data_IF_236205009224
#
_entry.id   IF_236205009224
#
_cell.length_a   1.000
_cell.length_b   1.000
_cell.length_c   1.000
_cell.angle_alpha   90.00
_cell.angle_beta   90.00
_cell.angle_gamma   90.00
#
_symmetry.space_group_name_H-M   'P 1'
#
loop_
_entity.id
_entity.type
_entity.pdbx_description
1 polymer ?
#
# COMPACT_ATOMS: atom_id res chain seq x y z
N UNK A 1 -18.21 30.30 -1.05
CA UNK A 1 -18.51 28.84 0.12
C UNK A 1 -17.05 27.90 -0.45
N UNK A 2 -16.29 27.90 0.69
CA UNK A 2 -15.00 27.65 0.74
C UNK A 2 -15.43 25.62 0.97
N UNK A 3 -15.05 24.97 -0.10
CA UNK A 3 -15.66 23.54 0.25
C UNK A 3 -13.64 22.99 0.78
N UNK A 4 -14.23 22.70 2.06
CA UNK A 4 -13.20 21.74 2.33
C UNK A 4 -13.19 20.18 1.89
N UNK A 5 -12.21 20.50 1.15
CA UNK A 5 -11.56 18.42 0.31
C UNK A 5 -11.10 18.28 1.51
N UNK A 6 -11.73 16.78 1.74
CA UNK A 6 -11.44 15.72 2.79
C UNK A 6 -10.10 14.77 2.28
N UNK A 7 -9.53 15.39 2.73
CA UNK A 7 -7.69 14.51 2.49
C UNK A 7 -7.83 13.22 3.17
N UNK A 8 -8.54 12.24 2.13
CA UNK A 8 -8.56 10.85 2.25
C UNK A 8 -7.03 10.63 2.25
N UNK A 9 -6.38 9.84 3.36
CA UNK A 9 -5.73 9.07 3.75
C UNK A 9 -4.62 8.53 2.50
N UNK A 10 -3.70 8.79 2.03
CA UNK A 10 -3.07 7.94 0.64
C UNK A 10 -2.48 7.03 1.41
N UNK A 11 -3.20 5.42 1.05
CA UNK A 11 -2.46 4.44 1.28
C UNK A 11 -1.42 4.04 1.18
N UNK A 12 -0.91 3.89 2.30
CA UNK A 12 0.78 3.30 2.39
C UNK A 12 1.26 2.28 1.59
N UNK A 13 2.54 2.78 0.53
CA UNK A 13 2.62 1.42 -0.13
C UNK A 13 3.03 -0.39 0.39
N UNK A 14 3.59 0.18 1.96
CA UNK A 14 3.56 -0.76 2.14
C UNK A 14 2.95 -0.69 3.81
N UNK A 15 2.10 -1.52 4.22
CA UNK A 15 1.68 -1.63 5.48
C UNK A 15 2.22 -2.67 6.80
N UNK A 16 2.38 -2.53 7.47
CA UNK A 16 3.17 -3.33 8.61
C UNK A 16 2.02 -3.72 9.25
N UNK A 17 2.02 -5.41 8.94
CA UNK A 17 0.57 -6.37 9.78
C UNK A 17 1.59 -6.50 10.98
N UNK A 18 0.87 -5.86 12.34
CA UNK A 18 1.81 -6.04 13.27
C UNK A 18 1.43 -7.82 13.77
N UNK A 19 -0.26 -8.08 13.19
CA UNK A 19 -0.17 -9.19 13.78
C UNK A 19 0.25 -10.87 13.68
N UNK A 20 0.93 -10.60 12.25
CA UNK A 20 1.68 -11.73 11.57
C UNK A 20 3.18 -11.53 12.29
N UNK A 21 3.44 -10.80 13.46
CA UNK A 21 4.37 -11.11 14.25
C UNK A 21 3.98 -11.88 15.26
N UNK A 22 5.25 -12.96 15.18
CA UNK A 22 5.47 -14.11 16.49
C UNK A 22 4.75 -14.54 17.84
N UNK A 23 5.54 -12.61 18.14
CA UNK A 23 5.28 -12.33 19.30
C UNK A 23 3.55 -11.54 19.60
N UNK A 24 3.22 -11.31 18.01
CA UNK A 24 1.62 -11.06 18.87
C UNK A 24 0.67 -12.15 18.14
N UNK A 25 0.88 -13.25 17.33
CA UNK A 25 0.47 -14.51 17.24
C UNK A 25 0.44 -15.39 18.84
N UNK A 26 1.46 -15.56 19.27
CA UNK A 26 1.89 -16.55 20.61
C UNK A 26 1.10 -15.44 21.66
N UNK A 27 0.64 -14.44 21.55
CA UNK A 27 -0.11 -13.78 22.46
C UNK A 27 -1.59 -13.79 22.65
N UNK A 28 -1.92 -13.50 21.12
CA UNK A 28 -3.12 -13.89 21.00
C UNK A 28 -3.73 -15.57 21.39
N UNK A 29 -2.86 -16.28 20.95
CA UNK A 29 -3.04 -17.70 20.97
C UNK A 29 -3.08 -17.93 22.88
N UNK A 30 -2.56 -17.34 23.51
CA UNK A 30 -2.64 -17.55 24.88
C UNK A 30 -3.68 -16.93 25.64
N UNK A 31 -4.38 -16.13 25.49
CA UNK A 31 -5.20 -15.08 25.22
C UNK A 31 -6.94 -16.39 25.38
N UNK A 32 -6.81 -16.58 23.49
CA UNK A 32 -7.63 -17.96 23.11
C UNK A 32 -7.49 -19.32 23.87
N UNK A 33 -5.87 -19.19 24.71
CA UNK A 33 -6.22 -20.49 25.18
C UNK A 33 -5.99 -21.62 24.13
N UNK A 34 -5.63 -21.50 22.55
CA UNK A 34 -5.68 -22.53 21.71
C UNK A 34 -4.17 -22.70 21.58
N UNK A 35 -3.88 -23.75 20.73
CA UNK A 35 -2.40 -24.56 20.95
C UNK A 35 -1.62 -23.59 20.11
N UNK A 36 -0.04 -23.73 20.63
CA UNK A 36 0.46 -22.95 19.81
C UNK A 36 2.05 -23.45 20.57
N UNK A 37 3.14 -22.71 19.12
CA UNK A 37 4.28 -22.81 19.20
C UNK A 37 4.87 -21.34 20.60
N UNK A 38 5.39 -22.17 21.40
CA UNK A 38 6.13 -20.70 22.09
C UNK A 38 7.44 -20.08 22.10
N UNK A 39 7.91 -19.39 22.91
CA UNK A 39 9.69 -18.53 22.25
C UNK A 39 10.54 -19.67 21.50
N UNK A 40 10.54 -20.97 22.72
CA UNK A 40 11.45 -21.77 22.38
C UNK A 40 11.60 -22.53 21.48
N UNK A 41 9.82 -22.45 20.88
CA UNK A 41 9.55 -23.89 20.19
C UNK A 41 9.01 -24.90 20.21
N UNK A 42 8.38 -25.34 21.48
CA UNK A 42 8.15 -26.56 22.10
C UNK A 42 6.51 -25.36 22.12
N UNK A 43 5.51 -26.56 21.45
CA UNK A 43 4.23 -26.82 21.16
C UNK A 43 3.88 -27.26 22.49
N UNK A 44 2.89 -26.06 22.97
CA UNK A 44 2.14 -25.53 24.10
C UNK A 44 0.50 -26.01 23.53
N UNK A 45 0.24 -27.04 24.50
CA UNK A 45 -0.92 -27.82 24.11
C UNK A 45 -2.48 -26.79 24.11
N UNK A 46 -3.75 -26.66 23.95
CA UNK A 46 -4.47 -26.02 24.25
C UNK A 46 -5.10 -25.93 26.11
N UNK A 47 -5.58 -24.76 26.15
CA UNK A 47 -5.86 -24.73 27.81
C UNK A 47 -6.91 -25.35 28.20
N UNK A 48 -6.53 -26.41 29.27
CA UNK A 48 -7.91 -27.44 29.71
C UNK A 48 -7.44 -27.48 30.71
N UNK A 49 -8.90 -28.07 31.92
CA UNK A 49 -9.26 -28.00 33.12
C UNK A 49 -8.19 -28.85 33.68
N UNK A 50 -7.55 -28.14 34.74
CA UNK A 50 -6.16 -29.08 35.54
C UNK A 50 -6.50 -30.04 36.44
N UNK A 51 -5.90 -30.42 37.34
CA UNK A 51 -6.39 -31.75 38.35
C UNK A 51 -7.05 -31.33 39.09
N UNK A 52 -7.73 -31.99 40.03
CA UNK A 52 -9.04 -32.33 40.71
C UNK A 52 -8.93 -32.14 41.75
N UNK A 53 -9.25 -30.69 42.96
CA UNK A 53 -8.78 -30.44 44.03
C UNK A 53 -9.00 -31.56 45.56
N UNK A 54 -9.07 -31.84 46.49
CA UNK A 54 -8.96 -32.81 47.54
C UNK A 54 -9.41 -31.81 48.38
N UNK A 55 -10.29 -30.97 48.44
CA UNK A 55 -10.93 -29.90 49.38
C UNK A 55 -11.54 -30.65 49.89
N UNK A 56 -12.18 -29.84 50.98
CA UNK A 56 -13.46 -30.57 51.80
C UNK A 56 -14.74 -29.74 51.08
N UNK A 57 -14.76 -28.57 50.42
CA UNK A 57 -15.92 -27.88 49.71
C UNK A 57 -16.39 -28.98 49.17
N UNK A 58 -15.76 -30.08 48.41
CA UNK A 58 -15.80 -31.08 47.67
C UNK A 58 -15.91 -30.34 46.24
N UNK A 59 -15.25 -29.41 45.82
CA UNK A 59 -15.60 -28.28 44.91
C UNK A 59 -16.05 -29.08 43.51
N UNK A 60 -15.20 -30.36 42.54
CA UNK A 60 -15.54 -30.18 41.52
C UNK A 60 -16.49 -31.28 41.34
N UNK A 61 -17.40 -31.69 42.27
CA UNK A 61 -18.44 -32.29 42.41
C UNK A 61 -19.88 -31.58 42.21
N UNK A 62 -19.47 -30.14 41.95
CA UNK A 62 -20.12 -29.32 41.87
C UNK A 62 -20.16 -28.47 40.26
N UNK A 63 -19.37 -29.00 39.55
CA UNK A 63 -18.85 -29.25 38.61
C UNK A 63 -19.19 -30.30 37.72
N UNK A 64 -20.39 -30.69 36.39
CA UNK A 64 -20.13 -31.36 35.18
C UNK A 64 -18.90 -31.31 34.50
N UNK A 65 -18.99 -32.30 33.40
CA UNK A 65 -17.90 -32.26 32.38
C UNK A 65 -18.03 -30.91 31.22
N UNK A 66 -19.38 -30.75 31.00
CA UNK A 66 -20.11 -29.49 30.65
C UNK A 66 -19.90 -28.09 30.88
N UNK A 67 -20.16 -28.13 32.21
CA UNK A 67 -20.27 -26.80 33.11
C UNK A 67 -18.02 -26.53 32.90
N UNK A 68 -17.61 -27.40 33.20
CA UNK A 68 -16.41 -27.10 32.79
C UNK A 68 -15.97 -26.98 31.43
N UNK A 69 -16.56 -27.30 30.23
CA UNK A 69 -15.84 -26.75 29.43
C UNK A 69 -16.59 -25.41 28.88
N UNK A 70 -17.48 -25.05 29.51
CA UNK A 70 -18.58 -23.56 29.55
C UNK A 70 -17.51 -22.53 29.90
N UNK A 71 -17.36 -22.89 31.23
CA UNK A 71 -16.22 -21.68 31.84
C UNK A 71 -14.75 -21.43 31.47
N UNK A 72 -14.06 -22.89 30.91
CA UNK A 72 -12.88 -22.49 29.89
C UNK A 72 -13.50 -21.73 28.66
N UNK A 73 -14.30 -21.92 28.15
CA UNK A 73 -15.18 -21.36 26.65
C UNK A 73 -15.07 -19.45 26.57
N UNK A 74 -16.26 -19.47 28.19
CA UNK A 74 -16.46 -18.14 28.30
C UNK A 74 -15.13 -17.55 28.98
N UNK A 75 -14.20 -17.65 29.65
CA UNK A 75 -13.29 -17.30 29.88
C UNK A 75 -12.06 -16.64 28.30
N UNK A 76 -11.88 -17.93 27.22
CA UNK A 76 -11.77 -17.81 26.25
C UNK A 76 -12.08 -17.28 25.45
N UNK A 77 -13.10 -16.90 25.12
CA UNK A 77 -13.67 -15.96 24.20
C UNK A 77 -13.54 -14.64 24.81
N UNK A 78 -12.78 -13.93 26.04
CA UNK A 78 -12.71 -12.61 26.20
C UNK A 78 -11.38 -12.10 25.30
N UNK A 79 -11.47 -11.18 24.80
CA UNK A 79 -10.90 -10.27 23.76
C UNK A 79 -9.44 -10.53 23.98
N UNK A 80 -8.73 -9.85 25.18
CA UNK A 80 -7.58 -9.30 25.79
C UNK A 80 -7.62 -10.09 27.01
N UNK A 81 -6.05 -10.40 27.52
CA UNK A 81 -5.49 -10.80 29.31
C UNK A 81 -6.17 -9.56 30.15
N UNK A 82 -6.39 -8.52 29.30
CA UNK A 82 -6.85 -7.37 30.39
C UNK A 82 -8.42 -7.52 31.03
N UNK A 83 -9.25 -7.73 29.70
CA UNK A 83 -10.56 -8.26 29.94
C UNK A 83 -10.34 -9.60 31.60
N UNK A 84 -9.48 -10.89 30.46
CA UNK A 84 -9.78 -12.50 31.23
C UNK A 84 -9.08 -11.86 32.86
N UNK A 85 -8.23 -11.03 33.04
CA UNK A 85 -7.94 -11.06 34.53
C UNK A 85 -8.38 -10.03 35.18
N UNK A 86 -9.17 -8.95 34.69
CA UNK A 86 -10.68 -8.23 35.09
C UNK A 86 -11.74 -9.19 35.71
N UNK A 87 -11.98 -9.74 35.04
CA UNK A 87 -12.88 -11.07 34.88
C UNK A 87 -12.50 -11.55 36.34
N UNK A 88 -11.33 -12.53 36.25
CA UNK A 88 -10.84 -13.23 36.94
C UNK A 88 -10.69 -12.63 38.26
N UNK A 89 -10.42 -11.41 38.41
CA UNK A 89 -10.38 -10.47 39.76
C UNK A 89 -11.90 -10.34 40.28
N UNK A 90 -12.73 -10.13 39.42
CA UNK A 90 -14.13 -9.74 40.31
C UNK A 90 -14.64 -11.13 40.66
N UNK A 91 -14.20 -12.18 40.47
CA UNK A 91 -14.92 -13.36 41.37
C UNK A 91 -13.88 -14.05 42.31
N UNK A 92 -13.02 -13.24 42.90
CA UNK A 92 -12.25 -13.15 43.71
C UNK A 92 -12.24 -12.32 44.80
N UNK A 93 -13.41 -12.17 46.10
CA UNK A 93 -13.32 -11.10 46.86
C UNK A 93 -12.50 -11.20 48.53
N UNK A 94 -12.42 -9.45 48.60
CA UNK A 94 -11.20 -9.80 49.95
C UNK A 94 -12.20 -9.69 51.00
N UNK A 95 -11.86 -10.27 52.46
CA UNK A 95 -12.56 -10.32 53.41
C UNK A 95 -11.07 -10.33 54.41
N UNK A 96 -11.45 -8.91 55.34
CA UNK A 96 -10.90 -8.69 56.37
C UNK A 96 -10.59 -9.71 57.15
N UNK A 97 -9.51 -9.90 58.16
CA UNK A 97 -9.71 -11.05 59.00
C UNK A 97 -10.32 -10.74 60.73
N UNK A 98 -11.12 -11.09 61.01
CA UNK A 98 -12.00 -11.18 62.17
C UNK A 98 -10.77 -12.13 63.54
N UNK A 99 -10.14 -11.02 64.24
CA UNK A 99 -9.39 -11.24 65.02
C UNK A 99 -8.18 -12.61 65.22
N UNK A 100 -6.87 -12.28 65.65
CA UNK A 100 -5.80 -12.99 66.02
C UNK A 100 -5.64 -12.89 66.88
N UNK A 101 -6.01 -14.53 67.02
CA UNK A 101 -5.02 -15.10 68.48
C UNK A 101 -3.71 -15.49 68.25
N UNK A 102 -2.70 -14.98 67.99
CA UNK A 102 -1.39 -15.67 67.99
C UNK A 102 -0.92 -16.69 68.97
N UNK A 103 -0.59 -17.89 68.08
CA UNK A 103 -0.29 -18.93 69.10
C UNK A 103 1.63 -18.97 69.19
N UNK A 104 2.21 -18.17 68.17
CA UNK A 104 3.73 -17.99 68.09
C UNK A 104 4.10 -16.79 68.20
N UNK A 105 5.20 -16.65 68.43
CA UNK A 105 5.76 -15.60 68.63
C UNK A 105 6.58 -14.62 67.44
N UNK A 106 6.35 -15.27 66.55
CA UNK A 106 6.76 -14.29 65.05
C UNK A 106 5.38 -14.98 64.13
N UNK A 107 4.53 -14.31 63.74
CA UNK A 107 3.69 -15.18 62.99
C UNK A 107 3.68 -14.41 61.65
N UNK A 108 3.89 -14.84 60.79
CA UNK A 108 3.58 -14.41 58.92
C UNK A 108 2.59 -13.77 58.97
N UNK A 109 1.88 -12.20 59.62
CA UNK A 109 1.01 -11.45 58.74
C UNK A 109 0.17 -11.88 57.72
N UNK A 110 -0.69 -12.50 57.80
CA UNK A 110 -1.91 -12.11 56.69
C UNK A 110 -2.95 -11.32 56.86
N UNK A 111 -2.35 -10.26 56.17
CA UNK A 111 -3.39 -9.10 56.89
C UNK A 111 -4.78 -9.50 56.30
N UNK A 112 -5.01 -10.22 55.37
CA UNK A 112 -6.24 -10.49 54.81
C UNK A 112 -6.74 -12.15 53.95
N UNK A 113 -8.02 -12.20 54.21
CA UNK A 113 -8.12 -13.54 53.18
C UNK A 113 -9.18 -13.39 51.72
N UNK A 114 -8.93 -14.17 51.38
CA UNK A 114 -9.57 -14.69 49.96
C UNK A 114 -10.40 -15.78 49.96
N UNK A 115 -11.67 -15.26 49.38
CA UNK A 115 -12.89 -15.74 49.10
C UNK A 115 -12.77 -16.09 47.27
N UNK A 116 -12.78 -17.33 47.08
CA UNK A 116 -12.82 -17.19 45.27
C UNK A 116 -14.04 -18.15 45.00
N UNK A 117 -14.58 -17.71 43.82
CA UNK A 117 -16.08 -18.06 43.04
C UNK A 117 -15.52 -18.59 41.42
N UNK A 118 -16.61 -19.39 41.06
CA UNK A 118 -16.45 -19.76 39.51
C UNK A 118 -18.24 -19.55 39.52
N UNK A 119 -18.66 -18.95 38.20
CA UNK A 119 -19.78 -18.74 37.64
C UNK A 119 -20.40 -19.69 36.89
N UNK A 120 -21.94 -20.39 37.27
CA UNK A 120 -21.94 -21.78 36.86
C UNK A 120 -23.48 -21.10 36.47
N UNK A 121 -23.73 -20.59 35.12
CA UNK A 121 -25.18 -20.63 34.83
C UNK A 121 -26.18 -19.25 35.91
N UNK A 122 -24.81 -17.86 35.63
CA UNK A 122 -24.79 -16.64 35.84
C UNK A 122 -25.18 -16.87 37.49
N UNK A 123 -24.86 -17.62 38.02
CA UNK A 123 -25.04 -18.05 39.81
C UNK A 123 -22.80 -17.88 40.34
N UNK A 124 -22.74 -17.38 41.46
CA UNK A 124 -21.55 -17.43 41.80
C UNK A 124 -21.54 -18.58 42.81
N UNK A 125 -20.49 -19.67 42.62
CA UNK A 125 -20.20 -20.67 43.18
C UNK A 125 -19.08 -20.53 43.72
N UNK A 126 -18.99 -20.47 45.33
CA UNK A 126 -17.31 -20.71 46.21
C UNK A 126 -16.91 -22.06 46.31
N UNK A 127 -15.36 -21.68 45.80
CA UNK A 127 -14.56 -22.56 45.71
C UNK A 127 -13.05 -22.60 46.42
N UNK A 128 -12.32 -23.24 46.51
CA UNK A 128 -11.29 -23.55 46.83
C UNK A 128 -10.35 -22.93 45.88
N UNK A 129 -9.06 -22.16 46.57
CA UNK A 129 -8.00 -21.83 45.76
C UNK A 129 -7.65 -22.83 44.19
N UNK A 130 -7.60 -24.28 44.67
CA UNK A 130 -6.97 -25.33 43.78
C UNK A 130 -8.11 -25.53 42.75
N UNK A 131 -9.10 -25.57 43.07
CA UNK A 131 -10.12 -25.33 41.97
C UNK A 131 -10.31 -24.42 40.87
N UNK A 132 -10.54 -23.06 41.73
CA UNK A 132 -10.46 -21.82 40.91
C UNK A 132 -9.34 -21.84 39.96
N UNK A 133 -8.00 -22.29 40.05
CA UNK A 133 -6.99 -22.63 38.96
C UNK A 133 -7.29 -23.33 38.50
N UNK A 134 -7.78 -24.71 38.92
CA UNK A 134 -8.07 -25.26 37.89
C UNK A 134 -9.22 -25.41 36.65
N UNK A 135 -10.66 -24.93 37.23
CA UNK A 135 -11.51 -24.48 36.64
C UNK A 135 -10.81 -23.45 35.29
N UNK A 136 -10.65 -22.47 35.95
CA UNK A 136 -9.57 -21.94 34.47
C UNK A 136 -8.56 -22.29 33.59
N UNK A 137 -8.12 -23.00 33.98
CA UNK A 137 -6.83 -23.37 33.51
C UNK A 137 -5.38 -22.55 33.57
N UNK A 138 -5.36 -21.67 34.60
CA UNK A 138 -4.34 -20.57 35.01
C UNK A 138 -3.57 -21.27 36.16
N UNK A 139 -2.24 -20.54 35.76
CA UNK A 139 -1.27 -21.15 36.65
C UNK A 139 -1.35 -20.19 38.41
N UNK A 140 -1.14 -20.60 39.44
CA UNK A 140 -1.15 -20.40 40.30
C UNK A 140 -0.54 -18.70 40.91
N UNK A 141 0.45 -18.51 40.08
CA UNK A 141 1.22 -17.57 39.86
C UNK A 141 0.33 -15.84 39.59
N UNK A 142 -0.45 -16.36 38.30
CA UNK A 142 -1.48 -15.29 37.77
C UNK A 142 -2.71 -15.28 39.51
N UNK A 143 -3.16 -16.33 39.87
CA UNK A 143 -4.07 -15.74 40.56
C UNK A 143 -3.74 -14.72 41.76
N UNK A 144 -1.87 -15.11 42.39
CA UNK A 144 -1.22 -14.54 43.30
C UNK A 144 -1.15 -13.29 43.12
N UNK A 145 -0.98 -12.70 41.95
CA UNK A 145 -0.53 -11.26 41.32
C UNK A 145 -1.87 -10.67 41.45
N UNK A 146 -3.67 -11.50 41.28
CA UNK A 146 -4.56 -10.81 41.18
C UNK A 146 -4.79 -10.05 42.20
N UNK A 147 -5.15 -11.20 43.13
CA UNK A 147 -4.94 -10.84 45.15
C UNK A 147 -4.27 -10.00 45.31
N UNK A 148 -2.96 -9.65 45.25
CA UNK A 148 -1.61 -8.68 45.66
C UNK A 148 -2.93 -7.43 44.94
N UNK A 149 -2.60 -6.96 43.37
CA UNK A 149 -3.12 -5.99 43.01
C UNK A 149 -4.73 -5.72 43.63
N UNK A 150 -5.61 -6.61 44.05
CA UNK A 150 -6.72 -6.50 44.84
C UNK A 150 -6.48 -5.77 46.17
N UNK A 151 -5.69 -6.32 46.64
CA UNK A 151 -5.16 -5.84 48.23
C UNK A 151 -4.75 -4.44 47.77
N UNK A 152 -3.93 -4.06 46.95
CA UNK A 152 -3.74 -2.85 46.62
C UNK A 152 -5.02 -1.75 45.93
N UNK A 153 -6.22 -2.20 46.28
CA UNK A 153 -7.05 -1.72 45.24
C UNK A 153 -7.00 -1.74 43.80
N UNK A 154 -6.39 -1.73 42.85
CA UNK A 154 -5.56 -1.85 42.10
C UNK A 154 -6.24 -2.41 40.78
N UNK A 155 -6.64 -2.08 39.50
CA UNK A 155 -7.30 -3.10 38.52
C UNK A 155 -5.74 -3.48 37.15
N UNK A 156 -6.08 -5.03 37.23
CA UNK A 156 -5.07 -5.67 36.58
C UNK A 156 -4.66 -4.92 34.85
N UNK A 157 -3.61 -5.22 34.37
CA UNK A 157 -3.41 -4.12 33.72
C UNK A 157 -2.22 -5.02 32.80
N UNK A 158 -2.00 -5.40 31.49
CA UNK A 158 -1.01 -6.15 31.00
C UNK A 158 0.07 -5.02 30.94
N UNK A 159 1.45 -5.36 31.95
CA UNK A 159 2.16 -4.58 31.41
C UNK A 159 3.53 -5.02 30.53
N UNK A 160 2.96 -6.28 30.14
CA UNK A 160 4.01 -7.07 28.83
C UNK A 160 4.64 -6.53 27.52
N UNK A 161 5.77 -6.27 27.50
CA UNK A 161 6.76 -5.73 26.67
C UNK A 161 6.09 -3.91 26.55
N UNK A 162 5.93 -3.54 27.23
CA UNK A 162 6.15 -2.20 27.70
C UNK A 162 7.10 -1.02 28.36
N UNK A 163 7.95 -2.15 29.05
CA UNK A 163 9.22 -1.71 28.65
C UNK A 163 9.82 -1.10 27.49
N UNK A 164 10.17 0.30 28.08
CA UNK A 164 11.51 0.60 27.01
C UNK A 164 12.26 -0.47 27.05
N UNK A 165 12.74 -0.42 25.09
CA UNK A 165 13.91 -0.98 24.44
C UNK A 165 15.33 0.05 24.82
N UNK A 166 15.75 -0.40 25.17
CA UNK A 166 17.33 0.53 25.04
C UNK A 166 17.73 0.64 24.42
N UNK A 167 17.35 -0.05 23.67
CA UNK A 167 18.14 -0.24 21.58
C UNK A 167 16.50 0.41 21.03
N UNK A 168 15.57 1.27 21.90
CA UNK A 168 14.72 1.91 20.97
C UNK A 168 15.18 3.56 20.23
N UNK A 169 15.48 3.69 18.79
CA UNK A 169 15.93 5.20 18.58
C UNK A 169 14.85 5.76 18.88
N UNK A 170 15.66 6.97 19.12
CA UNK A 170 15.40 8.22 20.17
C UNK A 170 14.32 9.19 19.68
N UNK A 171 13.21 9.43 20.06
CA UNK A 171 12.42 9.72 19.08
C UNK A 171 12.50 11.54 18.13
N UNK A 172 13.63 12.05 18.76
CA UNK A 172 14.39 13.06 18.58
C UNK A 172 14.71 13.10 16.46
N UNK A 173 15.47 11.16 16.94
CA UNK A 173 16.00 11.37 15.73
C UNK A 173 15.16 10.98 14.72
N UNK A 174 13.97 10.09 14.84
CA UNK A 174 12.91 9.94 14.15
C UNK A 174 12.43 11.43 13.78
N UNK A 175 12.22 12.39 14.50
CA UNK A 175 11.78 13.28 13.70
C UNK A 175 12.93 14.00 13.05
N UNK A 176 13.90 14.25 13.28
CA UNK A 176 15.12 14.69 12.20
C UNK A 176 15.08 14.13 11.06
N UNK A 177 14.84 12.82 10.61
CA UNK A 177 14.62 12.24 9.90
C UNK A 177 13.24 12.18 8.74
N UNK A 178 12.39 12.48 9.46
CA UNK A 178 10.89 12.85 8.89
C UNK A 178 11.09 13.97 8.25
N UNK A 179 11.89 15.44 9.00
CA UNK A 179 12.09 16.42 8.45
C UNK A 179 12.83 16.59 7.48
N UNK A 180 14.06 15.82 7.48
CA UNK A 180 14.81 16.29 6.42
C UNK A 180 14.39 15.42 5.20
N UNK A 181 13.51 14.31 5.15
CA UNK A 181 12.51 13.67 4.24
C UNK A 181 11.99 14.45 3.32
N UNK A 182 10.90 15.83 4.55
CA UNK A 182 9.74 16.32 3.45
C UNK A 182 11.06 17.63 2.98
N UNK A 183 12.03 18.01 3.73
CA UNK A 183 12.85 19.33 2.59
C UNK A 183 13.35 18.78 1.54
N UNK A 184 13.11 17.69 0.74
CA UNK A 184 13.48 17.40 -0.57
C UNK A 184 12.04 17.93 -1.40
N UNK A 185 12.52 19.12 -2.49
CA UNK A 185 11.48 19.36 -3.44
C UNK A 185 10.46 17.81 -4.07
N UNK A 186 9.18 18.18 -4.08
CA UNK A 186 8.37 17.01 -4.90
C UNK A 186 7.64 17.83 -6.18
N UNK A 187 7.55 16.69 -7.23
CA UNK A 187 7.07 16.79 -8.38
C UNK A 187 5.73 16.07 -8.33
N UNK A 188 3.94 16.43 -8.84
CA UNK A 188 3.12 15.89 -8.62
C UNK A 188 2.76 15.60 -9.98
N UNK A 189 2.43 15.08 -10.58
CA UNK A 189 1.50 14.43 -11.68
C UNK A 189 -0.09 15.06 -11.95
N UNK A 190 0.05 15.65 -12.72
CA UNK A 190 -1.83 16.13 -12.54
C UNK A 190 -2.60 15.28 -13.89
N UNK A 191 -1.68 14.73 -14.50
CA UNK A 191 -2.46 13.54 -15.37
C UNK A 191 -2.97 12.18 -15.39
N UNK A 192 -2.61 11.66 -13.83
CA UNK A 192 -3.36 10.56 -13.36
C UNK A 192 -4.09 10.73 -12.27
N UNK A 193 -5.07 9.82 -12.26
CA UNK A 193 -6.41 9.87 -11.85
C UNK A 193 -6.35 9.54 -10.48
N UNK A 194 -4.85 9.48 -9.80
CA UNK A 194 -4.27 9.24 -8.48
C UNK A 194 -3.09 10.07 -8.52
N UNK A 195 -2.92 11.51 -7.51
CA UNK A 195 -1.50 12.09 -7.40
C UNK A 195 -0.39 10.70 -7.00
N UNK A 196 0.36 11.41 -7.50
CA UNK A 196 1.71 10.49 -7.36
C UNK A 196 3.00 11.72 -7.21
N UNK A 197 3.34 11.60 -6.64
CA UNK A 197 4.57 12.63 -5.61
C UNK A 197 6.01 11.83 -5.75
N UNK A 198 6.91 12.97 -6.99
CA UNK A 198 8.00 12.16 -7.30
C UNK A 198 9.11 13.50 -6.68
N UNK A 199 10.39 12.53 -6.04
CA UNK A 199 11.46 13.05 -5.91
C UNK A 199 12.57 13.23 -7.03
N UNK A 200 13.11 14.14 -7.54
CA UNK A 200 14.61 14.26 -8.33
C UNK A 200 14.96 13.06 -8.98
N UNK A 201 15.23 12.60 -10.47
CA UNK A 201 15.57 11.53 -10.54
C UNK A 201 17.00 10.67 -10.13
N UNK A 202 17.90 11.89 -10.03
CA UNK A 202 19.28 11.56 -9.48
C UNK A 202 19.32 11.32 -7.81
N UNK A 203 18.13 11.19 -7.41
CA UNK A 203 18.13 10.52 -5.40
C UNK A 203 17.70 9.47 -5.61
N UNK A 204 17.72 8.97 -4.42
CA UNK A 204 17.82 7.91 -4.32
C UNK A 204 17.89 7.83 -2.46
N UNK A 205 17.69 6.57 -2.50
CA UNK A 205 16.91 6.18 -0.60
C UNK A 205 18.58 6.03 -0.36
N UNK A 206 19.71 5.90 -0.52
CA UNK A 206 21.00 6.03 -0.31
C UNK A 206 21.40 7.08 -0.48
N UNK A 207 21.24 8.34 -1.05
CA UNK A 207 22.03 9.77 -1.53
C UNK A 207 21.30 10.30 -0.26
N UNK A 208 19.63 10.02 -0.16
CA UNK A 208 19.16 10.76 0.85
C UNK A 208 19.89 10.86 2.44
N UNK A 209 19.99 9.50 2.45
CA UNK A 209 20.80 8.95 3.89
C UNK A 209 21.89 9.54 3.85
N UNK A 210 22.76 9.43 3.00
CA UNK A 210 24.04 10.43 3.12
C UNK A 210 24.36 11.60 3.18
N UNK A 211 23.14 12.20 2.56
CA UNK A 211 22.56 13.82 2.89
C UNK A 211 22.22 13.69 4.37
N UNK A 212 21.60 12.91 4.99
CA UNK A 212 21.53 13.54 6.38
C UNK A 212 22.21 13.20 6.89
N UNK A 213 22.92 12.36 6.91
CA UNK A 213 24.44 12.12 7.76
C UNK A 213 25.67 13.45 7.35
N UNK A 214 25.32 14.09 6.82
CA UNK A 214 26.05 15.52 6.27
C UNK A 214 25.59 16.47 6.88
N UNK A 215 24.75 16.17 7.02
CA UNK A 215 23.53 17.76 7.81
C UNK A 215 23.19 17.37 9.47
N UNK A 216 23.15 15.88 9.78
CA UNK A 216 22.99 16.06 11.61
C UNK A 216 24.47 14.97 11.30
N UNK A 217 25.69 15.37 11.73
CA UNK A 217 26.85 14.67 11.61
C UNK A 217 26.67 13.47 13.25
N UNK A 218 26.12 14.58 14.76
CA UNK A 218 25.86 14.05 15.53
C UNK A 218 24.22 13.03 15.97
N UNK A 219 23.70 12.97 15.02
CA UNK A 219 22.58 12.36 14.88
C UNK A 219 22.31 10.59 13.99
N UNK A 220 23.80 9.87 14.43
CA UNK A 220 24.14 8.82 13.21
C UNK A 220 22.48 7.36 13.82
N UNK A 221 22.72 7.22 12.35
CA UNK A 221 21.29 5.97 11.91
C UNK A 221 21.99 5.51 11.03
N UNK A 222 22.27 4.08 10.82
CA UNK A 222 22.09 3.21 10.07
C UNK A 222 21.40 3.44 8.77
N UNK A 223 21.83 3.04 7.53
CA UNK A 223 20.90 3.30 6.48
C UNK A 223 19.50 2.36 5.90
N UNK A 224 19.95 0.92 6.84
CA UNK A 224 18.71 0.12 7.13
C UNK A 224 17.47 0.37 7.69
N UNK A 225 17.64 1.40 8.56
CA UNK A 225 16.38 2.01 9.58
C UNK A 225 16.19 3.31 9.00
N UNK A 226 17.00 3.94 8.22
CA UNK A 226 16.29 5.04 7.35
C UNK A 226 15.64 4.60 6.60
N UNK A 227 15.82 3.57 5.83
CA UNK A 227 15.12 2.80 4.75
C UNK A 227 14.05 2.29 4.78
N UNK A 228 14.02 1.79 6.02
CA UNK A 228 12.94 1.26 6.74
C UNK A 228 12.10 2.01 7.06
N UNK A 229 12.49 3.45 8.03
CA UNK A 229 11.48 4.82 8.08
C UNK A 229 11.02 4.88 6.88
N UNK A 230 11.57 5.65 5.54
CA UNK A 230 11.11 5.97 4.46
C UNK A 230 9.86 5.37 3.79
N UNK A 231 10.26 3.86 3.57
CA UNK A 231 9.35 2.63 3.44
C UNK A 231 7.81 2.82 4.09
N UNK A 232 8.20 2.93 4.85
CA UNK A 232 7.26 2.86 6.34
C UNK A 232 6.45 3.97 6.52
N UNK A 233 6.74 5.06 6.09
CA UNK A 233 6.71 6.67 6.31
C UNK A 233 5.88 7.39 5.12
N UNK A 234 6.67 7.35 3.93
CA UNK A 234 6.69 7.44 2.82
C UNK A 234 6.09 7.30 1.29
N UNK A 235 5.47 7.68 0.68
CA UNK A 235 5.07 7.12 -0.65
C UNK A 235 5.35 8.54 -1.67
N UNK A 236 6.52 7.79 -1.56
CA UNK A 236 7.20 9.16 -3.17
C UNK A 236 8.49 8.20 -3.55
N UNK A 237 7.88 8.26 -4.85
CA UNK A 237 8.60 7.87 -6.11
C UNK A 237 10.12 8.29 -6.12
N UNK A 238 11.04 7.81 -6.79
CA UNK A 238 11.75 9.00 -7.62
C UNK A 238 11.78 8.36 -8.77
N UNK A 239 12.06 9.83 -9.92
CA UNK A 239 12.15 9.73 -11.20
C UNK A 239 11.57 11.20 -11.46
N UNK A 240 11.48 11.22 -12.75
CA UNK A 240 10.69 12.44 -13.56
C UNK A 240 9.48 11.56 -13.96
N UNK A 241 7.89 12.32 -14.08
CA UNK A 241 6.92 11.85 -14.52
C UNK A 241 7.41 11.44 -16.08
N UNK A 242 7.88 10.06 -16.59
CA UNK A 242 7.51 10.04 -17.45
C UNK A 242 6.35 10.16 -18.44
N UNK A 243 6.01 11.25 -18.84
CA UNK A 243 5.25 12.03 -19.51
C UNK A 243 5.54 13.24 -20.26
N UNK A 244 5.29 12.86 -21.37
CA UNK A 244 5.81 14.44 -22.77
C UNK A 244 4.85 15.13 -22.19
N UNK A 245 5.25 16.36 -21.93
CA UNK A 245 4.53 17.27 -21.21
C UNK A 245 4.06 18.02 -22.83
N UNK A 246 2.46 18.16 -22.69
CA UNK A 246 2.42 19.48 -24.13
C UNK A 246 2.93 20.27 -24.03
N UNK A 247 3.99 20.79 -24.90
CA UNK A 247 4.58 21.95 -24.44
C UNK A 247 3.27 23.88 -24.71
N UNK A 248 2.50 23.24 -25.78
CA UNK A 248 1.29 24.08 -25.46
C UNK A 248 0.43 24.17 -24.19
N UNK A 249 0.18 22.98 -23.25
CA UNK A 249 -0.26 23.06 -21.63
C UNK A 249 0.45 23.68 -20.85
N UNK A 250 2.51 23.32 -20.88
CA UNK A 250 3.46 24.34 -20.17
C UNK A 250 3.32 25.83 -20.52
N UNK A 251 3.58 26.13 -21.80
CA UNK A 251 3.54 27.68 -22.77
C UNK A 251 2.27 28.17 -21.79
N UNK A 252 1.08 27.82 -21.72
CA UNK A 252 -0.27 28.69 -21.25
C UNK A 252 -0.14 28.23 -19.56
N UNK A 253 0.37 27.17 -18.91
CA UNK A 253 0.69 27.10 -17.55
C UNK A 253 1.71 28.18 -17.25
N UNK A 254 2.62 28.32 -18.23
CA UNK A 254 3.11 29.75 -17.79
C UNK A 254 2.96 31.18 -18.09
N UNK A 255 2.05 31.02 -18.84
CA UNK A 255 1.70 32.38 -18.96
C UNK A 255 0.39 32.67 -18.07
N UNK A 256 -0.39 31.66 -17.30
CA UNK A 256 -1.38 31.66 -16.39
C UNK A 256 -0.44 32.40 -15.21
N UNK A 257 0.47 31.69 -14.92
CA UNK A 257 1.60 32.35 -13.62
C UNK A 257 2.35 33.02 -13.60
N UNK A 258 2.26 33.77 -14.90
CA UNK A 258 3.20 35.20 -15.35
C UNK A 258 2.91 36.28 -14.28
N UNK A 259 3.23 37.17 -13.53
CA UNK A 259 3.01 38.20 -12.45
C UNK A 259 3.06 39.41 -13.61
N UNK A 260 3.99 39.29 -14.89
CA UNK A 260 3.94 40.58 -15.88
C UNK A 260 2.88 40.49 -16.53
N UNK A 261 2.15 39.40 -16.50
CA UNK A 261 0.94 39.57 -18.13
C UNK A 261 -0.91 39.87 -17.59
N UNK A 262 -1.31 40.37 -18.02
CA UNK A 262 -2.28 41.69 -17.85
C UNK A 262 -3.49 40.40 -17.37
N UNK A 263 -4.30 40.61 -16.98
CA UNK A 263 -5.52 39.61 -15.83
C UNK A 263 -6.41 38.92 -16.91
N UNK A 264 -7.14 40.31 -18.30
CA UNK A 264 -7.20 39.81 -19.54
C UNK A 264 -6.61 38.28 -20.42
N UNK A 265 -5.17 38.50 -20.48
CA UNK A 265 -4.49 37.93 -21.01
C UNK A 265 -4.41 36.88 -20.34
N UNK A 266 -4.01 36.55 -19.14
CA UNK A 266 -4.16 35.09 -18.29
C UNK A 266 -5.64 34.61 -18.71
N UNK A 267 -7.01 35.27 -18.38
CA UNK A 267 -8.22 34.81 -19.13
C UNK A 267 -8.57 34.09 -20.27
N UNK A 268 -7.47 34.46 -20.98
CA UNK A 268 -7.41 34.05 -22.10
C UNK A 268 -7.13 32.58 -22.02
N UNK A 269 -5.80 32.87 -21.88
CA UNK A 269 -4.98 31.31 -21.93
C UNK A 269 -5.73 30.46 -20.49
N UNK A 270 -6.39 31.10 -19.66
CA UNK A 270 -7.12 29.76 -18.83
C UNK A 270 -8.33 28.81 -20.18
N UNK A 271 -8.64 30.37 -20.80
CA UNK A 271 -9.40 29.41 -21.98
C UNK A 271 -9.52 28.81 -23.28
N UNK A 272 -8.21 29.13 -23.72
CA UNK A 272 -7.46 28.37 -24.48
C UNK A 272 -7.24 26.97 -23.91
N UNK A 273 -6.60 27.07 -22.42
CA UNK A 273 -6.05 25.54 -21.99
C UNK A 273 -7.30 24.61 -21.71
N UNK A 274 -8.70 25.46 -21.07
CA UNK A 274 -9.87 24.59 -21.08
C UNK A 274 -9.75 23.94 -22.37
N UNK A 275 -9.92 24.69 -23.59
CA UNK A 275 -10.48 24.44 -25.03
C UNK A 275 -8.95 23.29 -25.56
N UNK A 276 -8.20 23.42 -25.24
CA UNK A 276 -7.13 22.26 -25.97
C UNK A 276 -7.49 20.98 -24.94
N UNK A 277 -7.46 21.02 -23.84
CA UNK A 277 -7.99 19.96 -23.03
C UNK A 277 -9.24 19.56 -23.21
N UNK A 278 -10.48 20.13 -23.68
CA UNK A 278 -11.33 19.85 -24.34
C UNK A 278 -11.51 18.97 -25.65
N UNK A 279 -9.97 19.49 -26.59
CA UNK A 279 -10.32 18.66 -27.77
C UNK A 279 -9.45 17.21 -26.93
N UNK A 280 -8.29 17.06 -26.50
CA UNK A 280 -7.79 15.63 -26.20
C UNK A 280 -8.69 15.21 -25.65
N UNK A 281 -9.51 15.07 -25.03
CA UNK A 281 -10.76 14.88 -24.33
C UNK A 281 -11.40 13.87 -25.22
N UNK A 282 -11.70 14.59 -26.53
CA UNK A 282 -12.79 14.21 -27.32
C UNK A 282 -11.90 13.47 -28.08
N UNK A 283 -10.41 13.35 -28.30
CA UNK A 283 -9.73 12.17 -29.16
C UNK A 283 -9.93 11.17 -28.31
N UNK A 284 -9.92 10.70 -27.10
CA UNK A 284 -9.79 9.46 -26.21
C UNK A 284 -11.02 9.43 -25.98
N UNK A 285 -11.92 9.72 -25.90
CA UNK A 285 -13.43 9.45 -25.94
C UNK A 285 -13.72 8.60 -27.51
N UNK A 286 -13.25 9.42 -28.51
CA UNK A 286 -13.29 8.72 -29.40
C UNK A 286 -12.33 7.32 -29.80
N UNK A 287 -10.97 7.19 -29.34
CA UNK A 287 -10.94 5.85 -29.23
C UNK A 287 -11.47 4.60 -28.25
N UNK A 288 -12.16 5.31 -27.38
CA UNK A 288 -13.20 4.31 -26.30
C UNK A 288 -14.49 3.90 -27.39
N UNK A 289 -14.93 5.08 -28.26
CA UNK A 289 -16.03 4.71 -29.08
C UNK A 289 -15.57 3.78 -29.98
N UNK A 290 -14.47 3.73 -30.91
CA UNK A 290 -14.41 3.31 -31.81
C UNK A 290 -13.20 1.56 -30.83
N UNK A 291 -12.81 1.42 -29.79
CA UNK A 291 -12.84 0.47 -29.39
C UNK A 291 -14.22 -0.41 -29.16
N UNK A 292 -14.83 -0.02 -28.61
CA UNK A 292 -16.53 -0.50 -28.52
C UNK A 292 -16.96 -1.09 -29.90
N UNK A 293 -16.43 -0.59 -30.72
CA UNK A 293 -17.36 -0.81 -32.56
C UNK A 293 -16.48 -1.89 -33.18
N UNK A 294 -15.25 -2.07 -32.51
CA UNK A 294 -14.07 -2.88 -33.44
C UNK A 294 -14.62 -4.13 -32.50
N UNK A 295 -15.51 -3.96 -31.58
CA UNK A 295 -15.63 -5.30 -30.40
C UNK A 295 -16.85 -5.87 -31.33
N UNK A 296 -18.24 -5.00 -31.66
CA UNK A 296 -19.43 -5.26 -32.01
C UNK A 296 -19.80 -5.65 -33.57
N UNK A 297 -18.42 -4.99 -34.19
CA UNK A 297 -18.82 -5.32 -35.91
C UNK A 297 -17.27 -6.26 -36.17
N UNK A 298 -17.66 -6.87 -37.17
CA UNK A 298 -16.12 -8.07 -37.90
C UNK A 298 -15.19 -6.98 -38.79
N UNK A 299 -15.86 -6.15 -39.59
CA UNK A 299 -15.76 -5.59 -40.71
C UNK A 299 -15.00 -4.56 -40.54
N UNK A 300 -15.00 -3.88 -38.86
CA UNK A 300 -14.43 -2.71 -38.13
C UNK A 300 -12.68 -3.10 -37.63
N UNK A 301 -12.37 -2.45 -38.16
CA UNK A 301 -10.62 -2.45 -37.52
C UNK A 301 -10.31 -0.87 -37.29
N UNK A 302 -9.80 -0.38 -35.54
CA UNK A 302 -8.75 0.70 -35.08
C UNK A 302 -7.46 0.37 -34.79
N UNK A 303 -6.45 0.97 -35.51
CA UNK A 303 -5.62 0.63 -34.99
C UNK A 303 -4.73 1.96 -34.86
N UNK A 304 -3.96 2.20 -33.42
CA UNK A 304 -3.26 3.46 -32.82
C UNK A 304 -1.43 3.02 -33.03
N UNK A 305 -1.03 4.08 -33.78
CA UNK A 305 0.59 3.74 -34.15
C UNK A 305 1.42 5.00 -33.73
N UNK A 306 2.61 4.78 -32.96
CA UNK A 306 3.12 5.92 -32.84
C UNK A 306 5.11 5.38 -32.51
N UNK A 307 6.00 6.07 -33.07
CA UNK A 307 7.20 5.99 -32.82
C UNK A 307 7.41 6.20 -31.05
N UNK A 308 8.56 4.95 -30.62
CA UNK A 308 8.93 5.18 -29.34
C UNK A 308 9.90 6.08 -29.48
N UNK A 309 10.73 6.64 -28.21
CA UNK A 309 11.77 7.01 -28.21
C UNK A 309 12.91 6.36 -28.83
N UNK A 310 14.10 6.92 -29.79
CA UNK A 310 14.81 6.64 -30.42
C UNK A 310 15.91 5.57 -29.20
N UNK A 311 16.27 4.82 -29.58
CA UNK A 311 17.24 3.50 -28.51
C UNK A 311 18.27 3.48 -29.38
N UNK A 312 19.40 4.57 -28.61
CA UNK A 312 20.85 4.81 -28.56
C UNK A 312 21.70 3.13 -28.82
N UNK A 313 22.23 2.69 -29.40
CA UNK A 313 23.06 1.71 -29.53
C UNK A 313 25.15 2.17 -29.89
N UNK A 314 25.28 1.55 -28.77
CA UNK A 314 25.78 1.37 -27.74
C UNK A 314 24.90 1.30 -26.92
N UNK A 315 24.40 0.86 -25.70
CA UNK A 315 24.10 1.72 -24.42
C UNK A 315 25.09 1.48 -23.60
N UNK A 316 26.14 2.45 -23.31
CA UNK A 316 27.17 2.67 -22.71
C UNK A 316 26.88 3.37 -21.32
N UNK A 317 27.16 3.36 -20.21
CA UNK A 317 26.95 4.44 -19.24
C UNK A 317 27.91 5.43 -18.94
N UNK A 318 28.85 5.94 -19.69
CA UNK A 318 29.97 6.44 -19.92
C UNK A 318 29.32 7.95 -20.60
N UNK A 319 30.25 9.19 -20.10
CA UNK A 319 30.04 10.63 -20.01
C UNK A 319 30.36 10.82 -21.45
N UNK A 320 31.49 10.50 -21.61
CA UNK A 320 31.94 10.52 -22.88
C UNK A 320 31.59 10.58 -24.27
N UNK A 321 30.23 9.43 -24.35
CA UNK A 321 29.76 8.98 -25.30
C UNK A 321 28.57 10.63 -25.97
N UNK A 322 28.36 11.50 -24.72
CA UNK A 322 27.80 12.41 -25.51
C UNK A 322 28.88 13.38 -26.55
N UNK A 323 29.83 13.24 -26.51
CA UNK A 323 30.62 13.74 -27.83
C UNK A 323 30.77 13.09 -28.73
N UNK A 324 29.86 11.66 -28.80
CA UNK A 324 30.23 10.68 -29.67
C UNK A 324 29.02 10.33 -30.25
N UNK A 325 29.04 10.30 -31.78
CA UNK A 325 27.93 9.73 -32.54
C UNK A 325 27.54 8.69 -32.62
N UNK A 326 26.26 8.33 -31.76
CA UNK A 326 25.39 6.46 -31.44
C UNK A 326 24.64 6.52 -32.72
N UNK A 327 24.72 5.63 -32.90
CA UNK A 327 23.69 4.73 -33.80
C UNK A 327 22.54 4.53 -33.34
N UNK A 328 21.45 5.37 -33.90
CA UNK A 328 19.88 5.49 -33.60
C UNK A 328 19.10 4.20 -34.03
N UNK A 329 18.91 3.50 -33.29
CA UNK A 329 17.35 2.56 -33.34
C UNK A 329 15.96 3.19 -33.14
N UNK A 330 15.25 3.37 -34.71
CA UNK A 330 13.78 3.69 -34.59
C UNK A 330 12.76 2.29 -34.38
N UNK A 331 12.12 2.96 -33.51
CA UNK A 331 10.93 1.32 -33.31
C UNK A 331 9.61 2.28 -33.37
N UNK A 332 8.96 1.84 -34.62
CA UNK A 332 7.37 2.01 -34.71
C UNK A 332 6.29 1.03 -34.17
N UNK A 333 5.25 1.26 -33.48
CA UNK A 333 4.79 0.25 -32.92
C UNK A 333 3.08 0.71 -33.39
N UNK A 334 2.56 -0.53 -34.00
CA UNK A 334 1.11 -0.54 -34.73
C UNK A 334 0.36 -0.87 -33.71
N UNK A 335 -0.62 -0.63 -32.81
CA UNK A 335 -1.43 -0.96 -31.62
C UNK A 335 -3.00 -1.67 -32.41
N UNK A 336 -3.18 -2.88 -32.20
CA UNK A 336 -4.89 -2.88 -32.98
C UNK A 336 -6.03 -3.25 -31.99
N UNK A 337 -6.86 -2.42 -31.98
CA UNK A 337 -7.56 -1.98 -31.28
C UNK A 337 -8.99 -3.31 -31.00
N UNK A 338 -9.23 -4.34 -32.18
CA UNK A 338 -9.77 -5.46 -32.28
C UNK A 338 -9.10 -6.39 -31.39
N UNK A 339 -7.63 -6.78 -31.58
CA UNK A 339 -7.15 -8.03 -31.28
C UNK A 339 -6.25 -7.82 -30.31
N UNK A 340 -6.12 -6.45 -29.35
CA UNK A 340 -5.20 -6.02 -28.41
C UNK A 340 -4.31 -6.42 -28.49
N UNK A 341 -3.58 -6.33 -30.07
CA UNK A 341 -1.74 -6.90 -30.16
C UNK A 341 -1.24 -5.92 -30.88
N UNK A 342 0.16 -5.69 -30.09
CA UNK A 342 0.64 -4.70 -31.03
C UNK A 342 1.85 -5.30 -31.58
N UNK A 343 2.22 -4.46 -32.98
CA UNK A 343 3.45 -5.14 -33.83
C UNK A 343 4.65 -3.55 -33.93
N UNK A 344 6.10 -4.80 -33.59
CA UNK A 344 7.06 -3.31 -33.48
C UNK A 344 7.90 -3.64 -34.51
N UNK A 345 7.67 -2.36 -35.49
CA UNK A 345 9.05 -2.25 -36.31
C UNK A 345 10.10 -1.61 -35.85
N UNK A 346 11.38 -2.46 -35.72
CA UNK A 346 12.88 -1.70 -35.56
C UNK A 346 13.37 -1.64 -36.43
N UNK A 347 14.60 -0.77 -37.02
CA UNK A 347 15.52 -0.35 -37.67
C UNK A 347 16.07 0.83 -37.24
N UNK A 348 17.62 0.62 -38.08
CA UNK A 348 18.79 1.39 -37.37
C UNK A 348 18.40 2.57 -38.56
N UNK A 349 19.06 3.71 -38.43
CA UNK A 349 18.99 5.16 -39.08
C UNK A 349 19.77 5.35 -40.57
N UNK A 350 20.59 3.71 -40.37
CA UNK A 350 21.15 3.60 -41.91
C UNK A 350 20.16 3.10 -42.61
N UNK A 351 19.13 2.43 -42.08
CA UNK A 351 18.26 1.32 -43.25
C UNK A 351 17.18 2.44 -43.17
N UNK A 352 16.76 3.20 -42.87
CA UNK A 352 15.51 4.13 -43.10
C UNK A 352 15.56 5.32 -42.04
N UNK A 353 15.00 6.49 -42.27
CA UNK A 353 14.91 7.66 -41.54
C UNK A 353 13.31 7.60 -40.69
N UNK A 354 13.00 8.79 -39.61
CA UNK A 354 12.12 8.30 -39.38
C UNK A 354 10.69 9.45 -40.00
N UNK A 355 10.95 9.72 -41.39
CA UNK A 355 9.97 10.21 -42.05
C UNK A 355 8.68 9.55 -41.96
N UNK A 356 7.68 10.26 -43.26
CA UNK A 356 6.44 10.41 -43.20
C UNK A 356 6.44 8.87 -44.43
N UNK A 357 7.41 8.25 -44.98
CA UNK A 357 7.36 7.71 -46.21
C UNK A 357 7.51 6.13 -45.17
N UNK A 358 8.56 6.14 -44.38
CA UNK A 358 9.00 4.92 -43.86
C UNK A 358 7.21 5.02 -42.72
N UNK A 359 6.21 5.99 -42.49
CA UNK A 359 5.74 5.22 -41.51
C UNK A 359 4.57 4.89 -43.19
N UNK A 360 4.15 5.26 -43.98
CA UNK A 360 3.44 5.11 -44.86
C UNK A 360 3.75 3.67 -45.11
N UNK A 361 5.33 2.83 -44.81
CA UNK A 361 5.19 1.92 -45.44
C UNK A 361 5.33 0.72 -44.76
N UNK A 362 5.69 1.54 -43.15
CA UNK A 362 4.92 0.24 -42.54
C UNK A 362 3.57 0.49 -42.43
N UNK A 363 2.68 0.96 -42.45
CA UNK A 363 1.09 1.04 -41.98
C UNK A 363 0.77 -0.06 -43.32
N UNK A 364 1.26 0.54 -44.56
CA UNK A 364 0.95 -0.50 -45.40
C UNK A 364 1.31 -1.68 -45.12
N UNK A 365 2.64 -2.04 -45.15
CA UNK A 365 3.14 -3.70 -44.46
C UNK A 365 2.00 -4.42 -43.54
N UNK A 366 1.90 -3.33 -42.56
CA UNK A 366 0.93 -3.82 -41.60
C UNK A 366 -0.69 -4.21 -42.15
N UNK A 367 -1.15 -3.41 -42.90
CA UNK A 367 -2.49 -3.53 -42.99
C UNK A 367 -2.45 -4.68 -44.17
N UNK A 368 -1.51 -4.96 -45.20
CA UNK A 368 -1.30 -6.41 -46.20
C UNK A 368 -1.54 -7.65 -45.22
N UNK A 369 -0.30 -7.62 -44.35
CA UNK A 369 -0.12 -8.16 -43.86
C UNK A 369 -0.93 -9.34 -42.51
N UNK A 370 -1.26 -8.26 -41.94
CA UNK A 370 -1.99 -8.16 -40.48
C UNK A 370 -3.74 -7.84 -40.54
N UNK A 371 -4.26 -6.91 -41.44
CA UNK A 371 -5.82 -6.92 -41.65
C UNK A 371 -6.59 -7.36 -42.70
N UNK A 372 -7.60 -8.32 -42.23
CA UNK A 372 -8.43 -9.44 -43.40
C UNK A 372 -8.75 -8.63 -44.58
N UNK A 373 -8.82 -9.10 -45.76
CA UNK A 373 -9.73 -8.25 -46.73
C UNK A 373 -11.35 -8.28 -46.10
N UNK A 374 -11.83 -9.17 -45.44
CA UNK A 374 -13.27 -8.84 -45.09
C UNK A 374 -13.77 -7.50 -44.30
N UNK A 375 -12.60 -6.52 -43.98
CA UNK A 375 -12.38 -5.45 -43.00
C UNK A 375 -12.64 -4.57 -44.30
N UNK A 376 -13.91 -3.63 -43.89
CA UNK A 376 -14.07 -2.41 -45.28
C UNK A 376 -13.82 -1.38 -44.40
N UNK A 377 -14.00 -0.92 -43.22
CA UNK A 377 -13.37 0.25 -42.47
C UNK A 377 -12.33 0.25 -41.85
N UNK A 378 -11.38 1.43 -41.56
CA UNK A 378 -10.66 1.21 -40.85
C UNK A 378 -10.31 2.88 -40.29
N UNK A 379 -10.18 2.74 -38.82
CA UNK A 379 -9.73 3.90 -37.69
C UNK A 379 -8.17 4.23 -38.05
N UNK A 380 -7.82 5.41 -38.09
CA UNK A 380 -6.28 5.66 -37.65
C UNK A 380 -6.16 6.66 -36.82
N UNK A 381 -5.48 5.98 -35.75
CA UNK A 381 -5.25 7.20 -34.36
C UNK A 381 -3.56 6.92 -34.46
N UNK A 382 -3.38 8.58 -34.36
CA UNK A 382 -2.11 8.95 -34.39
C UNK A 382 -1.68 10.23 -33.34
N UNK A 383 -0.32 10.25 -33.22
CA UNK A 383 0.14 11.59 -32.66
C UNK A 383 -0.12 12.78 -33.51
N UNK A 384 0.05 13.96 -32.99
CA UNK A 384 0.01 15.33 -33.93
C UNK A 384 1.20 15.86 -34.77
N UNK A 385 1.84 14.60 -34.53
CA UNK A 385 3.23 14.83 -35.39
C UNK A 385 3.44 15.55 -36.88
N UNK A 386 3.63 16.71 -37.19
CA UNK A 386 3.66 17.17 -38.47
C UNK A 386 4.58 16.46 -39.50
N UNK A 387 5.44 16.34 -39.21
CA UNK A 387 6.52 15.77 -40.22
C UNK A 387 6.16 14.04 -40.63
N UNK A 388 5.56 13.62 -39.58
CA UNK A 388 5.46 11.80 -39.56
C UNK A 388 3.49 11.45 -40.08
N UNK A 389 2.63 12.10 -39.14
CA UNK A 389 1.49 11.86 -38.70
C UNK A 389 0.16 12.82 -39.88
N UNK A 390 0.39 13.90 -39.46
CA UNK A 390 -0.54 15.17 -39.44
C UNK A 390 -0.03 15.65 -40.79
N UNK A 391 0.28 15.30 -42.16
CA UNK A 391 0.35 15.87 -42.79
C UNK A 391 0.01 15.20 -44.11
N UNK A 392 -0.29 15.69 -45.57
CA UNK A 392 -0.90 15.70 -46.75
C UNK A 392 -0.54 14.02 -47.12
N UNK A 393 1.00 13.48 -46.97
CA UNK A 393 0.93 12.21 -47.51
C UNK A 393 0.18 11.22 -46.72
N UNK A 394 -0.05 10.77 -45.39
CA UNK A 394 -1.07 10.27 -44.85
C UNK A 394 -2.55 10.08 -45.21
N UNK A 395 -2.73 11.50 -45.76
CA UNK A 395 -4.10 11.84 -46.17
C UNK A 395 -4.48 11.36 -47.35
N UNK A 396 -3.57 11.17 -48.01
CA UNK A 396 -3.16 11.10 -50.08
C UNK A 396 -3.05 9.32 -49.48
N UNK A 397 -1.75 8.69 -48.78
CA UNK A 397 -1.98 7.43 -48.24
C UNK A 397 -4.05 6.66 -48.06
N UNK A 398 -4.47 7.34 -46.56
CA UNK A 398 -5.88 6.71 -46.94
C UNK A 398 -6.80 7.32 -47.88
N UNK A 399 -6.53 8.29 -48.66
CA UNK A 399 -7.42 8.01 -49.90
C UNK A 399 -7.11 7.00 -50.95
N UNK A 400 -5.96 6.60 -50.88
CA UNK A 400 -4.98 5.25 -51.94
C UNK A 400 -5.67 4.36 -51.83
N UNK A 401 -6.14 4.36 -50.20
CA UNK A 401 -6.33 2.73 -49.85
C UNK A 401 -8.48 2.35 -49.86
N UNK A 402 -8.82 4.06 -50.14
CA UNK A 402 -10.14 3.88 -50.58
C UNK A 402 -10.09 3.55 -51.92
N UNK A 403 -9.25 4.57 -53.24
CA UNK A 403 -9.42 4.66 -54.19
C UNK A 403 -9.18 2.65 -54.57
N UNK A 404 -8.12 2.28 -54.25
CA UNK A 404 -8.22 0.84 -55.03
C UNK A 404 -8.87 -0.05 -54.58
N UNK A 405 -10.01 0.28 -53.46
CA UNK A 405 -10.95 -0.41 -53.34
C UNK A 405 -10.62 -1.56 -51.93
N UNK A 406 -9.48 -0.95 -51.33
CA UNK A 406 -9.20 -2.15 -49.71
C UNK A 406 -10.02 -1.41 -49.05
N UNK A 407 -10.13 -0.56 -48.88
CA UNK A 407 -11.19 -0.28 -48.28
C UNK A 407 -13.01 0.90 -48.68
N UNK A 408 -13.70 0.20 -47.93
CA UNK A 408 -14.73 1.15 -48.18
C UNK A 408 -14.79 3.09 -47.64
N UNK A 409 -14.13 3.04 -46.01
CA UNK A 409 -14.18 4.37 -45.39
C UNK A 409 -13.12 4.00 -44.54
N UNK A 410 -11.69 4.98 -44.70
CA UNK A 410 -10.89 5.36 -43.90
C UNK A 410 -10.91 6.72 -43.00
N UNK A 411 -11.24 6.58 -42.02
CA UNK A 411 -11.34 7.78 -40.97
C UNK A 411 -9.84 7.83 -40.01
N UNK A 412 -9.10 9.29 -40.11
CA UNK A 412 -7.98 9.63 -39.76
C UNK A 412 -8.07 10.33 -38.44
N UNK A 413 -8.02 10.23 -37.00
CA UNK A 413 -7.75 10.81 -35.91
C UNK A 413 -6.66 11.48 -35.92
N UNK A 414 -6.12 12.88 -35.40
CA UNK A 414 -4.42 13.04 -34.97
C UNK A 414 -5.05 13.93 -33.91
N UNK A 415 -4.03 13.76 -32.75
CA UNK A 415 -3.88 14.58 -31.32
C UNK A 415 -3.45 15.77 -31.63
#
# INVERSE_FOLDING_TARGET
>A
MSGSESDEPVSKKRIRNPDTHKRNIIRSSKVKGVEHINWKGDLVQKRVTGERCKCRLKCFSLFDEDDQVNILSQFNNLSSKDEQDIFLQSLIEKHDKKAHRPRQDNPKSRQCSFKYFVLKQGTKINVCKQAYISLHGISAGRVRRLCDLLFQGSLPKDKRGMNEKANAIKPEICKAIHDHILSFPVKNTHYGGKQIKYLDSRLNVKTMHELYMKKHPTLFVKYEFFLKYFKENFNLRFGRPQVDTCIKCEELGVKIKSPSLSEPAKKAAVAEKIVHSRRAKKFYTKIKEVQELCRKNENIVGISFDFMQNLPLPHLPVQDIFYLRQLWVNCFGIHNMKTQKSKFYMYHEGEGKKGVNEVCSMLHKYITSSIPESVDTLYLFSDGCPGQNKNHTILRFSLALVNSGRFKEVTHFSL
#
